data_IF_673981715761
#
_entry.id   IF_673981715761
#
_cell.length_a   1.000
_cell.length_b   1.000
_cell.length_c   1.000
_cell.angle_alpha   90.00
_cell.angle_beta   90.00
_cell.angle_gamma   90.00
#
_symmetry.space_group_name_H-M   'P 1'
#
loop_
_entity.id
_entity.type
_entity.pdbx_description
1 polymer ?
#
# COMPACT_ATOMS: atom_id res chain seq x y z
N UNK A 1 14.12 -16.21 5.50
CA UNK A 1 14.07 -14.66 4.84
C UNK A 1 12.95 -14.60 3.80
N UNK A 2 12.00 -14.19 3.93
CA UNK A 2 11.05 -13.94 2.76
C UNK A 2 11.85 -13.99 1.38
N UNK A 3 11.92 -14.70 0.44
CA UNK A 3 12.06 -14.19 -0.81
C UNK A 3 11.05 -13.59 -1.37
N UNK A 4 10.61 -12.83 -1.00
CA UNK A 4 8.95 -11.75 -1.54
C UNK A 4 9.12 -11.08 -3.17
N UNK A 5 8.05 -11.52 -3.61
CA UNK A 5 8.24 -10.91 -5.15
C UNK A 5 7.40 -9.65 -4.79
N UNK A 6 7.60 -8.63 -4.85
CA UNK A 6 6.46 -7.56 -5.31
C UNK A 6 7.18 -6.33 -4.26
N UNK A 7 6.77 -5.06 -4.08
CA UNK A 7 7.22 -3.86 -3.52
C UNK A 7 7.32 -3.97 -2.25
N UNK A 8 6.83 -4.61 -1.31
CA UNK A 8 6.40 -5.11 0.08
C UNK A 8 7.43 -5.98 0.42
N UNK A 9 7.58 -7.16 -0.33
CA UNK A 9 8.69 -8.13 -0.14
C UNK A 9 9.91 -8.00 -0.63
N UNK A 10 10.44 -6.42 -1.04
CA UNK A 10 11.23 -5.87 -1.87
C UNK A 10 11.72 -4.93 -0.44
N UNK A 11 13.12 -5.23 -0.05
CA UNK A 11 14.50 -6.18 -0.75
C UNK A 11 14.24 -6.90 -0.25
N UNK A 12 15.11 -7.81 -1.45
CA UNK A 12 15.92 -9.15 -0.90
C UNK A 12 16.43 -8.59 0.18
N UNK A 13 16.10 -8.10 1.14
CA UNK A 13 16.88 -7.98 2.21
C UNK A 13 17.53 -8.86 3.41
N UNK A 14 18.55 -8.95 2.38
CA UNK A 14 19.65 -9.78 3.43
C UNK A 14 20.10 -8.52 3.56
N UNK A 15 19.55 -7.41 4.88
CA UNK A 15 20.07 -6.65 5.54
C UNK A 15 20.54 -7.44 6.26
N UNK A 16 21.90 -8.04 6.57
CA UNK A 16 22.57 -8.54 7.82
C UNK A 16 22.73 -7.69 9.19
N UNK A 17 22.95 -6.13 8.46
CA UNK A 17 22.85 -5.53 9.79
C UNK A 17 21.84 -5.00 10.45
N UNK A 18 21.09 -5.59 10.48
CA UNK A 18 19.43 -4.81 11.06
C UNK A 18 20.08 -5.38 12.44
N UNK A 19 20.66 -6.45 12.96
CA UNK A 19 20.49 -7.04 14.32
C UNK A 19 21.70 -6.42 14.77
N UNK A 20 22.15 -5.92 14.29
CA UNK A 20 23.47 -4.72 14.71
C UNK A 20 22.43 -3.78 15.19
N UNK A 21 22.36 -2.86 14.06
CA UNK A 21 21.43 -1.87 14.50
C UNK A 21 20.12 -1.96 16.01
N UNK A 22 19.83 -3.15 15.76
CA UNK A 22 18.79 -3.21 17.27
C UNK A 22 19.81 -3.47 18.30
N UNK A 23 20.85 -3.82 17.94
CA UNK A 23 21.75 -3.86 19.30
C UNK A 23 21.97 -2.51 19.59
N UNK A 24 22.36 -1.67 18.56
CA UNK A 24 22.66 0.00 18.74
C UNK A 24 21.40 0.39 19.19
N UNK A 25 20.23 0.25 18.62
CA UNK A 25 19.35 0.85 19.63
C UNK A 25 18.81 0.67 21.27
N UNK A 26 19.70 -1.10 21.66
CA UNK A 26 19.09 -1.10 22.99
C UNK A 26 20.12 -0.78 23.88
N UNK A 27 21.91 -0.70 23.33
CA UNK A 27 22.94 -0.26 23.62
C UNK A 27 22.58 1.56 24.34
N UNK A 28 22.03 2.12 23.34
CA UNK A 28 21.71 3.34 23.58
C UNK A 28 20.29 3.71 24.65
N UNK A 29 19.69 3.20 24.40
CA UNK A 29 18.25 2.97 25.00
C UNK A 29 18.18 2.46 26.17
N UNK A 30 18.66 1.08 26.48
CA UNK A 30 18.63 0.85 27.74
C UNK A 30 19.95 0.49 28.52
N UNK A 31 21.10 0.67 28.15
CA UNK A 31 22.32 0.86 28.76
C UNK A 31 22.75 2.41 29.11
N UNK A 32 22.10 3.26 28.19
CA UNK A 32 23.32 4.59 28.02
C UNK A 32 24.41 4.86 27.33
N UNK A 33 24.84 3.58 26.52
CA UNK A 33 26.19 3.05 25.73
C UNK A 33 25.89 4.06 24.52
N UNK A 34 27.10 4.30 23.78
CA UNK A 34 27.19 4.09 22.64
C UNK A 34 26.51 6.16 22.51
N UNK A 35 26.40 6.17 20.91
CA UNK A 35 25.74 7.14 20.43
C UNK A 35 23.93 7.28 19.63
N UNK A 36 23.38 8.18 19.95
CA UNK A 36 22.08 8.43 19.71
C UNK A 36 21.78 7.95 18.59
N UNK A 37 20.71 6.96 18.58
CA UNK A 37 20.88 6.63 17.27
C UNK A 37 19.83 8.11 16.33
N UNK A 38 19.91 8.20 14.95
CA UNK A 38 19.42 9.00 13.97
C UNK A 38 18.16 8.37 14.09
N UNK A 39 17.02 8.96 14.37
CA UNK A 39 15.28 8.40 14.18
C UNK A 39 14.96 9.09 12.32
N UNK A 40 14.57 8.30 12.11
CA UNK A 40 13.83 7.95 10.34
C UNK A 40 13.58 6.27 10.22
N UNK A 41 13.07 6.94 9.07
CA UNK A 41 12.86 5.84 8.00
C UNK A 41 13.49 5.44 6.68
N UNK A 42 14.16 4.66 6.88
CA UNK A 42 15.22 3.76 5.93
C UNK A 42 14.03 2.87 4.98
N UNK A 43 13.99 3.62 3.51
CA UNK A 43 12.99 3.18 2.68
C UNK A 43 13.65 2.22 0.92
N UNK A 44 13.24 0.98 0.43
CA UNK A 44 13.86 0.67 -0.87
C UNK A 44 12.78 1.08 -1.80
N UNK A 45 12.90 1.77 -2.81
CA UNK A 45 12.24 1.51 -3.86
C UNK A 45 12.00 0.38 -4.26
N UNK A 46 11.14 0.29 -5.33
CA UNK A 46 10.82 -0.89 -6.22
C UNK A 46 11.83 -1.38 -7.36
N UNK A 47 12.78 -0.29 -7.40
CA UNK A 47 14.00 -0.64 -8.43
C UNK A 47 15.11 -0.83 -7.38
N UNK A 48 14.83 -1.10 -6.50
CA UNK A 48 16.39 -1.24 -5.61
C UNK A 48 16.88 -0.37 -5.58
N UNK A 49 16.13 1.59 -5.36
CA UNK A 49 17.03 2.76 -4.63
C UNK A 49 16.80 2.49 -3.06
N UNK A 50 17.93 3.03 -2.85
CA UNK A 50 17.64 2.93 -0.92
C UNK A 50 17.52 4.79 -0.78
N UNK A 51 16.79 5.48 -0.08
CA UNK A 51 16.82 6.44 1.02
C UNK A 51 16.09 6.80 2.33
N UNK A 52 16.59 7.45 3.15
CA UNK A 52 16.51 8.10 3.85
C UNK A 52 15.41 9.13 4.04
N UNK A 53 14.53 9.05 5.16
CA UNK A 53 13.38 10.09 5.58
C UNK A 53 13.33 10.53 6.88
N UNK A 54 13.38 11.50 7.58
CA UNK A 54 12.78 12.10 8.92
C UNK A 54 11.64 11.52 9.36
N UNK A 55 10.81 11.25 8.68
CA UNK A 55 9.45 10.78 8.85
C UNK A 55 8.50 10.19 7.40
N UNK A 56 7.29 8.90 8.00
CA UNK A 56 6.51 8.80 7.52
C UNK A 56 5.23 8.86 6.64
N UNK A 57 4.56 9.38 5.97
CA UNK A 57 5.36 9.86 4.90
C UNK A 57 5.86 11.05 5.06
N UNK A 58 7.12 11.06 3.94
CA UNK A 58 7.84 12.38 4.37
C UNK A 58 7.22 13.39 4.49
N UNK A 59 7.79 14.75 4.91
CA UNK A 59 6.82 15.63 5.20
C UNK A 59 6.38 16.41 4.10
N UNK A 60 6.91 16.59 2.87
CA UNK A 60 6.87 17.04 1.47
C UNK A 60 5.59 16.54 0.38
N UNK A 61 4.98 15.11 1.06
CA UNK A 61 4.07 14.09 0.32
C UNK A 61 3.28 14.67 0.13
N UNK A 62 2.43 14.82 -1.14
CA UNK A 62 1.14 15.72 -1.77
C UNK A 62 0.38 14.33 -1.83
N UNK A 63 -1.15 14.69 -1.94
CA UNK A 63 -1.47 13.39 -1.85
C UNK A 63 -2.56 13.53 -3.54
N UNK A 64 -2.85 12.86 -4.31
CA UNK A 64 -3.00 12.92 -5.74
C UNK A 64 -4.45 11.90 -5.07
N UNK A 65 -5.81 12.87 -5.50
CA UNK A 65 -7.11 12.23 -5.15
C UNK A 65 -7.54 12.06 -6.75
N UNK A 66 -7.95 10.47 -7.14
CA UNK A 66 -8.32 10.28 -8.21
C UNK A 66 -9.51 9.35 -7.91
N UNK A 67 -10.96 10.27 -9.17
CA UNK A 67 -11.90 9.64 -8.63
C UNK A 67 -12.45 8.27 -10.02
N UNK A 68 -13.29 7.38 -9.25
CA UNK A 68 -13.62 6.46 -9.92
C UNK A 68 -13.74 6.29 -10.91
N UNK A 69 -14.36 7.05 -11.84
CA UNK A 69 -14.29 7.68 -13.26
C UNK A 69 -13.53 7.25 -14.07
N UNK A 70 -12.17 8.13 -13.10
CA UNK A 70 -10.75 8.44 -13.69
C UNK A 70 -10.14 6.40 -13.95
N UNK A 71 -10.36 6.28 -13.24
CA UNK A 71 -9.92 4.67 -13.21
C UNK A 71 -10.79 3.30 -14.10
N UNK A 72 -11.66 3.92 -14.96
CA UNK A 72 -12.31 2.71 -15.44
C UNK A 72 -12.67 1.52 -15.10
N UNK A 73 -13.08 1.25 -14.05
CA UNK A 73 -13.84 0.19 -13.39
C UNK A 73 -14.39 -1.40 -14.56
N UNK A 74 -14.19 -2.27 -14.33
CA UNK A 74 -14.96 -3.07 -15.45
C UNK A 74 -15.80 -3.62 -15.21
N UNK A 75 -16.40 -3.25 -13.51
CA UNK A 75 -17.45 -4.17 -13.05
C UNK A 75 -18.39 -2.75 -11.75
N UNK A 76 -19.47 -3.44 -11.59
CA UNK A 76 -19.83 -2.75 -10.33
C UNK A 76 -20.50 -3.42 -9.27
N UNK A 77 -20.02 -4.83 -9.07
CA UNK A 77 -20.27 -5.96 -7.75
C UNK A 77 -19.40 -7.50 -8.05
N UNK A 78 -18.81 -7.09 -6.90
CA UNK A 78 -18.26 -8.53 -6.67
C UNK A 78 -19.37 -9.90 -6.18
N UNK A 79 -19.06 -11.18 -6.39
CA UNK A 79 -19.59 -12.33 -6.54
C UNK A 79 -18.68 -13.49 -6.67
N UNK A 80 -18.75 -13.74 -5.41
CA UNK A 80 -17.90 -15.07 -5.14
C UNK A 80 -16.03 -15.33 -5.87
N UNK A 81 -16.03 -15.65 -6.63
CA UNK A 81 -14.50 -15.20 -7.12
C UNK A 81 -14.27 -14.45 -8.63
N UNK A 82 -15.41 -13.39 -9.03
CA UNK A 82 -14.99 -12.99 -10.12
C UNK A 82 -14.68 -11.57 -9.20
N UNK A 83 -13.89 -10.60 -10.51
CA UNK A 83 -12.88 -9.65 -10.05
C UNK A 83 -13.35 -8.54 -10.99
N UNK A 84 -12.73 -7.05 -10.52
CA UNK A 84 -12.79 -5.93 -11.14
C UNK A 84 -11.56 -5.04 -11.19
N UNK A 85 -11.59 -4.77 -12.66
CA UNK A 85 -10.05 -4.50 -12.54
C UNK A 85 -10.01 -3.04 -12.90
N UNK A 86 -9.24 -1.97 -12.57
CA UNK A 86 -9.23 -0.55 -12.63
C UNK A 86 -7.72 -0.11 -13.25
N UNK A 87 -7.80 0.42 -13.78
CA UNK A 87 -6.28 1.62 -14.53
C UNK A 87 -6.37 2.85 -14.49
N UNK A 88 -5.16 3.36 -13.75
CA UNK A 88 -4.84 4.60 -13.65
C UNK A 88 -3.37 4.89 -14.45
N UNK A 89 -3.59 6.15 -15.47
CA UNK A 89 -2.25 6.33 -15.83
C UNK A 89 -2.65 6.43 -17.74
N UNK A 90 -1.65 6.50 -18.21
CA UNK A 90 -0.32 6.89 -18.04
C UNK A 90 0.26 8.08 -17.32
N UNK A 91 1.31 7.89 -16.54
CA UNK A 91 1.80 9.39 -16.14
C UNK A 91 2.32 9.98 -16.79
N UNK A 92 1.85 11.09 -16.85
CA UNK A 92 2.84 12.22 -17.73
C UNK A 92 4.30 12.60 -17.59
N UNK A 93 4.88 12.02 -16.28
CA UNK A 93 5.94 12.18 -15.41
C UNK A 93 6.36 11.15 -14.76
N UNK A 94 7.50 10.99 -14.40
CA UNK A 94 7.93 10.22 -13.42
C UNK A 94 7.43 10.60 -11.81
N UNK A 95 6.70 9.48 -11.12
CA UNK A 95 6.08 9.80 -10.02
C UNK A 95 6.80 8.74 -9.10
N UNK A 96 6.66 9.01 -7.59
CA UNK A 96 7.19 8.12 -6.60
C UNK A 96 5.90 8.17 -6.04
N UNK A 97 5.04 6.99 -5.19
CA UNK A 97 4.68 6.55 -4.47
C UNK A 97 4.90 6.14 -3.58
N UNK A 98 4.93 7.68 -1.85
CA UNK A 98 6.01 6.93 -0.74
C UNK A 98 5.11 7.01 0.30
N UNK A 99 4.70 6.11 0.63
CA UNK A 99 3.40 6.03 1.67
C UNK A 99 2.14 4.94 1.65
N UNK A 100 1.10 4.97 2.20
CA UNK A 100 -0.38 4.77 2.22
C UNK A 100 -1.18 4.90 1.46
N UNK A 101 -1.31 4.27 0.49
CA UNK A 101 -2.53 4.56 -0.43
C UNK A 101 -3.95 4.12 0.01
N UNK A 102 -5.06 5.24 -0.39
CA UNK A 102 -5.72 4.67 0.58
C UNK A 102 -7.11 4.50 -0.56
N UNK A 103 -7.79 3.71 -0.69
CA UNK A 103 -9.15 3.54 -1.07
C UNK A 103 -10.09 3.30 -0.55
N UNK A 104 -11.11 4.48 -0.70
CA UNK A 104 -12.19 4.80 -0.01
C UNK A 104 -13.63 4.72 -1.13
N UNK A 105 -14.36 3.95 -0.15
CA UNK A 105 -15.65 3.37 -1.42
C UNK A 105 -17.10 2.90 -0.44
N UNK A 106 -18.23 3.14 -1.08
CA UNK A 106 -18.96 2.69 -0.28
C UNK A 106 -19.72 1.00 -1.22
N UNK A 107 -20.21 -0.11 -0.34
CA UNK A 107 -20.60 -1.17 -0.95
C UNK A 107 -22.15 -1.33 -0.44
N UNK A 108 -22.82 -2.05 -1.13
CA UNK A 108 -23.49 -2.64 -0.71
C UNK A 108 -23.75 -4.11 -1.06
N UNK A 109 -23.83 -4.49 0.48
CA UNK A 109 -23.50 -6.09 0.74
C UNK A 109 -24.89 -6.88 0.06
N UNK A 110 -25.02 -7.87 0.11
CA UNK A 110 -26.21 -8.91 -0.81
C UNK A 110 -26.65 -9.52 0.60
N UNK A 111 -26.09 -10.38 1.27
CA UNK A 111 -26.06 -11.05 2.41
C UNK A 111 -25.76 -10.48 3.73
N UNK A 112 -25.89 -11.39 4.74
CA UNK A 112 -25.27 -10.60 6.11
C UNK A 112 -23.99 -11.40 6.61
N UNK A 113 -23.97 -11.96 5.76
CA UNK A 113 -22.56 -13.55 6.13
C UNK A 113 -21.40 -12.29 5.74
N UNK A 114 -21.12 -11.53 5.25
CA UNK A 114 -19.86 -10.69 4.99
C UNK A 114 -19.81 -10.20 3.47
N UNK A 115 -18.56 -9.43 3.75
CA UNK A 115 -18.21 -8.47 2.62
C UNK A 115 -16.59 -8.36 2.48
N UNK A 116 -16.13 -9.10 1.77
CA UNK A 116 -14.44 -9.11 1.92
C UNK A 116 -14.34 -7.99 0.52
N UNK A 117 -13.17 -7.12 0.33
CA UNK A 117 -12.60 -6.35 -0.65
C UNK A 117 -10.68 -6.72 -0.49
N UNK A 118 -10.56 -7.76 -1.49
CA UNK A 118 -8.93 -7.68 -1.47
C UNK A 118 -8.32 -6.57 -2.71
N UNK A 119 -7.67 -5.61 -3.00
CA UNK A 119 -7.08 -4.93 -3.73
C UNK A 119 -5.56 -5.12 -3.85
N UNK A 120 -5.24 -5.32 -5.25
CA UNK A 120 -4.02 -5.62 -5.99
C UNK A 120 -3.56 -5.40 -6.64
N UNK A 121 -2.28 -4.37 -6.27
CA UNK A 121 -1.65 -2.88 -7.13
C UNK A 121 -0.46 -3.63 -7.68
N UNK A 122 -0.77 -3.33 -9.26
CA UNK A 122 0.36 -3.80 -9.88
C UNK A 122 1.32 -2.95 -11.20
N UNK A 123 2.35 -2.62 -11.90
CA UNK A 123 2.42 -2.01 -12.56
C UNK A 123 2.21 -2.50 -13.92
N UNK A 124 2.75 -2.26 -14.70
CA UNK A 124 2.01 -2.37 -16.26
C UNK A 124 2.97 -4.06 -16.76
N UNK A 125 4.25 -4.17 -15.85
CA UNK A 125 5.03 -5.80 -16.32
C UNK A 125 4.18 -6.55 -15.67
N UNK A 126 3.13 -6.10 -14.42
CA UNK A 126 1.94 -7.51 -13.38
C UNK A 126 3.00 -7.36 -12.52
N UNK A 127 4.19 -6.25 -11.88
CA UNK A 127 4.53 -6.94 -10.60
C UNK A 127 3.73 -6.49 -9.62
N UNK A 128 3.50 -6.84 -8.34
CA UNK A 128 3.18 -6.45 -7.35
C UNK A 128 3.77 -5.72 -6.82
N UNK A 129 2.91 -4.28 -6.35
CA UNK A 129 3.34 -2.88 -5.99
C UNK A 129 2.72 -3.22 -4.24
N UNK A 130 1.43 -3.72 -4.09
CA UNK A 130 1.18 -3.54 -2.86
C UNK A 130 -0.41 -4.32 -3.29
N UNK A 131 -1.14 -4.43 -1.47
CA UNK A 131 -1.93 -4.92 -1.33
C UNK A 131 -3.14 -3.90 -0.33
N UNK A 132 -4.18 -3.90 -0.44
CA UNK A 132 -5.19 -3.66 1.05
C UNK A 132 -6.34 -4.40 0.78
N UNK A 133 -6.68 -4.97 2.34
CA UNK A 133 -7.66 -5.79 2.65
C UNK A 133 -8.73 -5.17 3.67
N UNK A 134 -10.03 -5.44 2.98
CA UNK A 134 -11.32 -5.18 3.87
C UNK A 134 -12.23 -6.36 4.54
N UNK A 135 -12.53 -6.57 5.83
CA UNK A 135 -13.59 -7.03 6.15
C UNK A 135 -14.39 -5.91 6.39
N UNK A 136 -16.10 -5.86 5.52
CA UNK A 136 -16.83 -5.26 5.53
C UNK A 136 -17.31 -5.00 6.96
N UNK A 137 -17.23 -5.97 7.70
CA UNK A 137 -18.00 -5.86 9.02
C UNK A 137 -17.59 -5.11 10.28
N UNK A 138 -16.12 -4.43 9.47
CA UNK A 138 -15.42 -3.66 10.40
C UNK A 138 -15.63 -2.41 9.98
N UNK A 139 -16.68 -2.29 9.46
CA UNK A 139 -16.01 -0.54 8.29
C UNK A 139 -16.12 0.58 9.21
N UNK A 140 -16.50 0.27 10.75
CA UNK A 140 -17.23 0.96 11.07
C UNK A 140 -15.59 1.41 12.72
N UNK A 141 -14.19 0.75 12.27
CA UNK A 141 -13.24 0.51 12.18
C UNK A 141 -13.25 -0.79 13.78
N UNK A 142 -13.71 -1.48 13.61
CA UNK A 142 -14.01 -2.93 14.53
C UNK A 142 -13.46 -3.40 15.77
N UNK A 143 -13.43 -2.32 16.57
CA UNK A 143 -12.67 -1.66 18.14
C UNK A 143 -14.03 -2.42 18.77
N UNK A 144 -14.82 -2.58 18.40
CA UNK A 144 -15.91 -3.11 19.54
C UNK A 144 -16.22 -4.27 18.95
N UNK A 145 -16.19 -4.92 17.96
CA UNK A 145 -16.95 -6.55 17.11
C UNK A 145 -17.20 -6.58 15.80
N UNK A 146 -17.72 -6.91 15.14
CA UNK A 146 -18.44 -7.16 14.11
C UNK A 146 -19.84 -6.60 14.03
N UNK A 147 -19.93 -5.66 13.24
CA UNK A 147 -20.93 -4.99 12.47
C UNK A 147 -22.06 -6.15 11.76
N UNK A 148 -23.35 -5.77 12.07
CA UNK A 148 -24.37 -6.43 11.23
C UNK A 148 -24.30 -6.21 9.40
N UNK A 149 -23.94 -6.51 8.93
CA UNK A 149 -24.36 -6.13 7.54
C UNK A 149 -25.80 -6.13 6.94
N UNK A 150 -26.53 -5.26 6.30
CA UNK A 150 -28.11 -5.21 5.93
C UNK A 150 -28.34 -5.46 5.09
N UNK A 151 -28.79 -6.44 4.23
CA UNK A 151 -28.57 -6.44 2.89
C UNK A 151 -29.23 -5.22 2.25
N UNK A 152 -28.36 -4.82 1.25
CA UNK A 152 -28.86 -3.44 0.28
C UNK A 152 -28.90 -2.18 0.95
N UNK A 153 -27.96 -2.08 2.04
CA UNK A 153 -27.70 -0.60 2.69
C UNK A 153 -26.17 -0.67 2.89
N UNK A 154 -26.59 0.29 1.87
CA UNK A 154 -24.69 1.07 1.76
C UNK A 154 -23.62 1.04 3.03
N UNK A 155 -23.02 0.64 3.15
CA UNK A 155 -21.77 0.96 3.72
C UNK A 155 -20.17 1.76 3.43
N UNK A 156 -19.63 2.21 4.29
CA UNK A 156 -18.69 2.82 3.72
C UNK A 156 -17.44 2.38 4.04
N UNK A 157 -16.27 2.01 2.82
CA UNK A 157 -15.01 1.28 4.18
C UNK A 157 -14.04 2.18 3.53
N UNK A 158 -13.17 2.31 4.37
CA UNK A 158 -11.59 2.53 3.97
C UNK A 158 -10.73 1.54 3.85
N UNK A 159 -10.18 1.00 2.67
CA UNK A 159 -9.27 0.39 2.24
C UNK A 159 -7.51 1.03 1.91
N UNK A 160 -6.66 0.88 3.38
CA UNK A 160 -5.24 1.35 3.25
C UNK A 160 -4.55 0.26 2.59
N UNK A 161 -4.15 0.23 1.65
CA UNK A 161 -2.79 -0.33 1.21
C UNK A 161 -1.45 -0.40 2.31
N UNK A 162 -0.65 -1.43 2.04
CA UNK A 162 0.73 -1.37 2.90
C UNK A 162 1.41 -0.09 2.64
N UNK A 163 2.29 -0.13 3.65
CA UNK A 163 3.38 1.21 3.38
C UNK A 163 4.25 0.76 2.07
N UNK A 164 4.62 1.47 1.02
CA UNK A 164 5.09 1.20 0.18
C UNK A 164 5.84 2.67 -0.67
N UNK A 165 7.11 2.49 -0.94
CA UNK A 165 8.02 2.94 -2.14
C UNK A 165 8.06 2.87 -3.32
N UNK A 166 7.08 3.58 -4.26
CA UNK A 166 7.13 2.87 -5.83
C UNK A 166 7.61 4.25 -6.57
N UNK A 167 8.24 3.83 -7.35
CA UNK A 167 8.99 4.52 -8.62
C UNK A 167 8.26 4.08 -9.63
N UNK A 168 7.69 4.96 -10.30
CA UNK A 168 6.97 4.35 -12.18
C UNK A 168 7.62 6.05 -12.96
N UNK A 169 7.87 5.16 -14.16
CA UNK A 169 8.52 6.18 -14.85
C UNK A 169 7.43 6.88 -15.54
N UNK A 170 7.92 7.77 -16.40
CA UNK A 170 6.40 8.61 -17.18
C UNK A 170 5.86 7.42 -18.48
N UNK A 171 5.21 7.16 -18.63
CA UNK A 171 4.04 6.24 -19.70
C UNK A 171 3.73 5.04 -18.89
N UNK A 172 3.93 4.80 -17.63
CA UNK A 172 3.71 3.68 -16.67
C UNK A 172 2.49 4.16 -16.03
N UNK A 173 1.09 3.26 -15.76
CA UNK A 173 0.08 2.95 -15.15
C UNK A 173 -0.18 2.16 -14.32
N UNK A 174 -0.86 2.04 -13.16
CA UNK A 174 -0.36 1.76 -12.43
C UNK A 174 -2.01 0.58 -12.55
N UNK A 175 -2.03 -0.88 -12.09
CA UNK A 175 -3.75 -1.93 -12.33
C UNK A 175 -3.93 -2.05 -10.94
N UNK A 176 -4.84 -1.78 -10.66
CA UNK A 176 -5.27 -2.34 -9.36
C UNK A 176 -6.74 -3.74 -9.48
N UNK A 177 -6.57 -4.79 -9.34
CA UNK A 177 -7.76 -5.50 -9.14
C UNK A 177 -8.32 -5.94 -8.00
N UNK A 178 -9.43 -5.82 -8.03
CA UNK A 178 -10.18 -6.04 -6.42
C UNK A 178 -11.25 -7.24 -6.30
N UNK A 179 -10.92 -7.83 -5.85
CA UNK A 179 -11.63 -9.75 -5.24
C UNK A 179 -11.78 -9.77 -4.03
N UNK A 180 -12.40 -10.91 -3.72
CA UNK A 180 -12.12 -10.89 -2.05
C UNK A 180 -11.25 -11.66 -1.41
N UNK A 181 -10.48 -12.82 -2.35
CA UNK A 181 -9.61 -13.18 -1.80
C UNK A 181 -8.21 -12.81 -2.38
N UNK A 182 -7.06 -13.17 -1.90
CA UNK A 182 -5.94 -12.80 -2.46
C UNK A 182 -4.74 -13.65 -2.15
N UNK A 183 -3.44 -13.93 -2.68
CA UNK A 183 -2.25 -14.71 -2.30
C UNK A 183 -2.18 -15.21 -1.29
N UNK A 184 -2.13 -13.60 -0.37
CA UNK A 184 -1.31 -13.83 1.08
C UNK A 184 -3.03 -13.46 1.85
N UNK A 185 -4.09 -13.54 1.47
CA UNK A 185 -5.68 -13.55 2.50
C UNK A 185 -6.55 -14.38 2.03
N UNK A 186 -6.85 -15.41 2.42
CA UNK A 186 -8.08 -15.97 2.31
C UNK A 186 -9.33 -16.21 3.53
N UNK A 187 -9.68 -15.59 3.23
CA UNK A 187 -11.12 -15.23 4.17
C UNK A 187 -11.68 -16.87 3.95
N UNK A 188 -12.40 -17.28 5.58
CA UNK A 188 -13.49 -18.40 5.47
C UNK A 188 -14.24 -18.79 4.29
N UNK A 189 -14.60 -19.69 3.46
CA UNK A 189 -15.22 -19.49 2.91
C UNK A 189 -16.59 -19.12 2.93
N UNK A 190 -16.93 -19.07 3.79
CA UNK A 190 -18.30 -19.12 4.96
C UNK A 190 -18.69 -17.54 5.21
N UNK A 191 -17.77 -16.73 5.01
CA UNK A 191 -17.77 -15.14 4.83
C UNK A 191 -17.55 -14.30 3.68
N UNK A 192 -17.16 -15.28 2.38
CA UNK A 192 -17.66 -14.43 1.08
C UNK A 192 -19.38 -14.58 1.01
N UNK A 193 -19.26 -13.07 0.36
CA UNK A 193 -20.47 -12.55 0.18
C UNK A 193 -20.90 -12.12 -1.49
N UNK A 194 -21.58 -11.73 -1.27
CA UNK A 194 -21.39 -10.44 -2.71
C UNK A 194 -21.96 -9.22 -2.43
N UNK A 195 -21.53 -8.11 -3.00
CA UNK A 195 -21.86 -6.58 -2.54
C UNK A 195 -22.16 -6.20 -4.01
N UNK A 196 -22.53 -5.22 -4.22
CA UNK A 196 -22.52 -4.36 -5.13
C UNK A 196 -21.43 -2.64 -4.74
N UNK A 197 -20.90 -1.97 -5.72
CA UNK A 197 -19.99 -1.02 -5.26
C UNK A 197 -20.70 0.46 -6.08
N UNK A 198 -20.61 0.88 -5.21
CA UNK A 198 -21.13 2.66 -5.38
C UNK A 198 -19.87 3.44 -5.96
N UNK A 199 -19.28 3.63 -7.46
CA UNK A 199 -18.42 3.80 -7.76
C UNK A 199 -18.50 5.43 -7.60
N UNK A 200 -19.63 6.02 -7.94
CA UNK A 200 -19.77 7.49 -7.53
C UNK A 200 -19.05 8.18 -6.41
N UNK A 201 -19.31 7.16 -5.21
CA UNK A 201 -18.26 7.82 -3.79
C UNK A 201 -16.70 7.15 -4.05
N UNK A 202 -16.15 6.33 -4.67
CA UNK A 202 -14.97 5.76 -4.99
C UNK A 202 -14.42 6.77 -5.22
N UNK A 203 -13.06 7.01 -4.36
CA UNK A 203 -11.81 7.37 -4.63
C UNK A 203 -10.42 7.00 -4.38
N UNK A 204 -9.44 6.60 -5.32
CA UNK A 204 -8.09 6.09 -4.67
C UNK A 204 -6.97 7.73 -4.52
N UNK A 205 -6.72 7.33 -3.29
CA UNK A 205 -5.80 8.32 -2.75
C UNK A 205 -4.01 8.14 -2.87
N UNK A 206 -3.41 8.56 -3.76
CA UNK A 206 -1.68 8.20 -3.91
C UNK A 206 -1.29 9.05 -3.01
N UNK A 207 -0.46 8.77 -1.73
CA UNK A 207 0.25 9.77 -1.62
C UNK A 207 1.90 9.95 -2.46
N UNK A 208 2.17 11.19 -3.40
CA UNK A 208 3.24 11.44 -3.66
C UNK A 208 4.62 12.21 -3.51
N UNK A 209 5.46 12.02 -3.50
CA UNK A 209 6.95 12.82 -3.26
C UNK A 209 7.18 12.96 -4.84
N UNK A 210 7.05 14.41 -4.71
CA UNK A 210 7.47 15.31 -5.80
C UNK A 210 8.84 15.97 -5.65
N UNK A 211 9.99 14.70 -5.92
CA UNK A 211 11.63 15.10 -6.23
C UNK A 211 11.80 14.51 -7.18
N UNK A 212 13.29 14.99 -7.22
CA UNK A 212 13.95 14.45 -8.50
C UNK A 212 14.61 13.25 -7.98
N UNK A 213 15.11 12.42 -8.83
CA UNK A 213 15.67 11.24 -8.38
C UNK A 213 17.10 12.00 -7.56
N UNK A 214 17.57 12.61 -8.15
CA UNK A 214 18.75 13.53 -7.13
C UNK A 214 18.25 14.06 -5.79
N UNK A 215 17.63 14.49 -6.09
CA UNK A 215 16.83 15.28 -4.42
C UNK A 215 16.51 14.17 -3.71
N UNK A 216 15.79 13.22 -3.72
CA UNK A 216 15.85 11.80 -3.33
C UNK A 216 16.65 10.66 -2.68
N UNK A 217 17.76 11.06 -3.59
CA UNK A 217 18.68 9.84 -3.20
C UNK A 217 19.94 10.51 -2.79
N UNK A 218 19.96 12.01 -2.37
CA UNK A 218 20.79 12.80 -1.86
C UNK A 218 21.11 12.45 -0.37
N UNK A 219 20.02 11.98 0.53
CA UNK A 219 20.09 12.64 1.91
C UNK A 219 21.09 11.16 2.09
N UNK A 220 21.88 11.53 3.19
CA UNK A 220 23.20 10.58 3.52
C UNK A 220 21.93 9.63 4.66
N UNK A 221 22.40 7.68 3.94
CA UNK A 221 21.63 6.76 4.42
C UNK A 221 21.86 6.72 5.90
N UNK A 222 21.62 6.26 6.48
CA UNK A 222 21.61 5.61 8.50
C UNK A 222 23.44 4.44 7.76
N UNK A 223 24.11 5.34 9.05
CA UNK A 223 25.42 4.40 9.17
C UNK A 223 25.23 2.63 8.40
N UNK A 224 24.20 2.25 9.20
CA UNK A 224 23.90 0.86 9.21
C UNK A 224 23.02 0.62 7.70
N UNK A 225 22.20 1.74 6.93
CA UNK A 225 21.87 1.60 5.72
C UNK A 225 22.58 0.99 4.38
N UNK A 226 22.17 -0.10 3.63
CA UNK A 226 23.13 -0.96 2.34
C UNK A 226 23.14 0.32 1.70
N UNK A 227 23.90 -0.18 0.52
CA UNK A 227 24.42 0.47 -0.52
C UNK A 227 23.63 2.16 -0.98
N UNK A 228 24.18 3.13 -0.90
CA UNK A 228 23.96 4.40 -1.44
C UNK A 228 23.10 3.98 -2.79
N UNK A 229 21.44 4.26 -2.91
CA UNK A 229 20.88 4.98 -3.85
C UNK A 229 21.16 4.40 -5.08
N UNK A 230 19.77 4.79 -5.46
CA UNK A 230 19.91 4.64 -7.29
C UNK A 230 21.05 5.45 -7.88
N UNK A 231 21.32 5.02 -8.95
CA UNK A 231 22.08 6.41 -10.14
C UNK A 231 21.12 6.97 -10.44
N UNK A 232 20.90 7.99 -10.36
CA UNK A 232 20.20 8.86 -11.16
C UNK A 232 20.82 9.28 -12.45
#
# INVERSE_FOLDING_TARGET
LPSGEGAEAYPYTLRWDWADEMLYWFDWYLKGEGRAPTLGVEMQDNRGGWRFETTYPALDTEYLEIAAEDLSPSGASITGTNSISMTYGPFEQDVYIAGMPTFHMAVAPHTTNGAHGYLEMTDDSGMHLGHAVMDYRFHAGGRDGQELLIPFVSVTGLMEFMPMDIFLEAGESIHITMTQTGSDYVPSPASLGSYSIDWSSATLTLPLVNRTCEQLFQAPMHEYGGETGRIC
#
